data_IF_479376273505
#
_entry.id   IF_479376273505
#
_cell.length_a   1.000
_cell.length_b   1.000
_cell.length_c   1.000
_cell.angle_alpha   90.00
_cell.angle_beta   90.00
_cell.angle_gamma   90.00
#
_symmetry.space_group_name_H-M   'P 1'
#
loop_
_entity.id
_entity.type
_entity.pdbx_description
1 polymer ?
#
# COMPACT_ATOMS: atom_id res chain seq x y z
N UNK A 1 -24.83 -9.50 -12.86
CA UNK A 1 -24.67 -9.17 -11.62
C UNK A 1 -23.66 -8.72 -11.29
N UNK A 2 -23.74 -7.29 -10.91
CA UNK A 2 -22.78 -6.28 -10.47
C UNK A 2 -22.34 -7.08 -8.74
N UNK A 3 -21.41 -7.82 -9.12
CA UNK A 3 -20.62 -8.40 -7.57
C UNK A 3 -20.25 -6.96 -7.11
N UNK A 4 -21.14 -6.78 -6.16
CA UNK A 4 -20.40 -6.00 -5.00
C UNK A 4 -18.76 -5.95 -4.57
N UNK A 5 -17.89 -5.12 -5.02
CA UNK A 5 -16.76 -5.44 -4.96
C UNK A 5 -16.50 -5.02 -3.67
N UNK A 6 -15.69 -5.47 -2.67
CA UNK A 6 -15.32 -5.23 -1.34
C UNK A 6 -13.49 -5.58 -1.41
N UNK A 7 -13.30 -4.78 -0.90
CA UNK A 7 -11.40 -4.21 -0.61
C UNK A 7 -11.29 -4.63 0.85
N UNK A 8 -12.04 -5.12 1.62
CA UNK A 8 -11.24 -6.01 2.60
C UNK A 8 -11.20 -7.12 2.70
N UNK A 9 -10.41 -7.56 1.82
CA UNK A 9 -9.44 -8.73 1.22
C UNK A 9 -8.35 -8.73 1.93
N UNK A 10 -8.81 -10.24 2.78
CA UNK A 10 -7.73 -10.87 3.54
C UNK A 10 -6.90 -12.27 3.22
N UNK A 11 -6.33 -12.12 2.18
CA UNK A 11 -6.61 -13.23 2.41
C UNK A 11 -4.54 -13.52 1.99
N UNK A 12 -4.63 -13.96 3.67
CA UNK A 12 -2.86 -13.62 3.72
C UNK A 12 -2.58 -15.46 4.21
N UNK A 13 -1.45 -15.16 3.95
CA UNK A 13 -0.75 -16.43 4.46
C UNK A 13 -0.46 -16.09 6.08
N UNK A 14 -0.59 -17.21 7.25
CA UNK A 14 -0.23 -17.32 8.68
C UNK A 14 0.84 -16.39 8.87
N UNK A 15 0.99 -14.88 9.36
CA UNK A 15 1.70 -14.25 9.71
C UNK A 15 2.84 -14.85 10.78
N UNK A 16 4.06 -14.93 10.80
CA UNK A 16 4.69 -15.75 11.83
C UNK A 16 5.49 -14.01 12.48
N UNK A 17 6.16 -14.34 13.83
CA UNK A 17 6.79 -13.40 14.49
C UNK A 17 8.43 -13.54 13.94
N UNK A 18 8.96 -12.16 13.75
CA UNK A 18 10.36 -12.36 13.27
C UNK A 18 10.99 -11.94 14.72
N UNK A 19 12.24 -11.89 13.96
CA UNK A 19 12.98 -11.97 15.73
C UNK A 19 12.87 -10.61 17.08
N UNK A 20 12.45 -9.99 15.90
CA UNK A 20 12.23 -8.48 16.80
C UNK A 20 10.77 -8.79 17.61
N UNK A 21 9.92 -9.37 17.29
CA UNK A 21 8.77 -9.58 17.68
C UNK A 21 7.47 -9.10 16.56
N UNK A 22 8.39 -8.54 15.69
CA UNK A 22 7.38 -7.74 14.21
C UNK A 22 6.76 -9.40 13.43
N UNK A 23 5.64 -8.65 12.69
CA UNK A 23 4.60 -9.44 12.05
C UNK A 23 5.59 -9.87 10.31
N UNK A 24 5.88 -11.19 9.99
CA UNK A 24 6.20 -11.38 9.08
C UNK A 24 4.97 -12.15 7.93
N UNK A 25 4.84 -11.26 7.06
CA UNK A 25 3.85 -11.97 6.01
C UNK A 25 4.42 -12.20 4.77
N UNK A 26 3.40 -12.93 4.20
CA UNK A 26 4.42 -13.63 2.70
C UNK A 26 3.19 -13.10 1.38
N UNK A 27 3.60 -12.32 0.95
CA UNK A 27 2.99 -11.96 -0.62
C UNK A 27 3.14 -12.35 -1.63
N UNK A 28 2.56 -13.56 -2.15
CA UNK A 28 2.59 -14.47 -3.26
C UNK A 28 1.26 -13.97 -4.09
N UNK A 29 2.58 -13.30 -5.11
CA UNK A 29 2.11 -12.72 -6.46
C UNK A 29 2.89 -13.57 -7.99
N UNK A 30 2.06 -13.56 -8.74
CA UNK A 30 2.66 -14.86 -9.91
C UNK A 30 3.59 -15.69 -9.22
N UNK A 31 4.88 -16.21 -9.80
CA UNK A 31 5.80 -16.90 -8.68
C UNK A 31 6.73 -16.33 -7.93
N UNK A 32 6.80 -15.02 -8.01
CA UNK A 32 7.72 -14.27 -6.27
C UNK A 32 6.64 -14.32 -4.88
N UNK A 33 7.65 -14.35 -4.15
CA UNK A 33 7.18 -14.46 -3.02
C UNK A 33 7.66 -13.30 -1.89
N UNK A 34 7.13 -12.12 -1.75
CA UNK A 34 7.22 -11.39 -1.21
C UNK A 34 7.21 -11.06 -0.01
N UNK A 35 8.12 -11.33 1.27
CA UNK A 35 8.08 -11.18 2.37
C UNK A 35 7.91 -9.26 2.73
N UNK A 36 6.92 -8.97 3.91
CA UNK A 36 6.61 -8.11 3.97
C UNK A 36 6.33 -7.74 5.56
N UNK A 37 7.45 -6.98 6.10
CA UNK A 37 7.07 -6.69 7.89
C UNK A 37 6.41 -5.77 7.95
N UNK A 38 5.48 -5.63 9.06
CA UNK A 38 4.88 -5.09 10.13
C UNK A 38 4.96 -4.73 11.47
N UNK A 39 4.57 -3.98 12.08
CA UNK A 39 4.73 -4.13 13.29
C UNK A 39 3.26 -4.66 14.24
N UNK A 40 3.25 -5.02 15.02
CA UNK A 40 2.65 -6.35 15.98
C UNK A 40 1.15 -6.08 15.85
N UNK A 41 1.04 -4.73 15.79
CA UNK A 41 -0.34 -4.35 16.54
C UNK A 41 -1.21 -3.64 14.71
N UNK A 42 -0.68 -4.24 13.77
CA UNK A 42 -1.33 -4.39 12.55
C UNK A 42 -2.36 -5.83 12.33
N UNK A 43 -3.55 -5.18 12.29
CA UNK A 43 -4.62 -6.32 12.05
C UNK A 43 -4.89 -6.66 10.25
N UNK A 44 -4.76 -7.98 10.52
CA UNK A 44 -5.15 -8.51 9.06
C UNK A 44 -5.94 -10.47 9.75
N UNK A 45 -6.49 -10.94 8.90
CA UNK A 45 -7.59 -12.24 9.12
C UNK A 45 -8.54 -11.32 9.59
N UNK A 46 -8.99 -10.48 10.76
CA UNK A 46 -10.39 -9.93 10.94
C UNK A 46 -10.25 -8.46 10.82
N UNK A 47 -11.70 -7.82 10.30
CA UNK A 47 -12.19 -6.53 10.01
C UNK A 47 -12.82 -5.97 10.84
N UNK A 48 -12.37 -4.83 11.54
CA UNK A 48 -13.47 -3.92 12.59
C UNK A 48 -13.28 -2.75 11.57
N UNK A 49 -14.65 -2.47 11.46
CA UNK A 49 -15.01 -1.26 10.78
C UNK A 49 -14.81 0.06 10.80
N UNK A 50 -14.73 -0.11 12.43
CA UNK A 50 -14.61 0.95 13.27
C UNK A 50 -13.26 1.65 13.18
N UNK A 51 -12.45 0.66 12.18
CA UNK A 51 -11.27 1.43 12.35
C UNK A 51 -10.69 1.15 10.82
N UNK A 52 -11.61 1.56 9.82
CA UNK A 52 -11.56 1.27 8.80
C UNK A 52 -11.93 2.85 7.81
N UNK A 53 -11.18 3.81 7.38
CA UNK A 53 -11.61 5.31 6.91
C UNK A 53 -12.00 5.12 5.60
N UNK A 54 -12.32 4.35 4.67
CA UNK A 54 -12.78 4.13 3.68
C UNK A 54 -13.63 3.33 3.06
N UNK A 55 -14.87 3.80 1.61
CA UNK A 55 -15.46 3.12 1.33
C UNK A 55 -14.68 2.32 0.12
N UNK A 56 -15.93 1.43 -0.35
CA UNK A 56 -15.60 0.86 -1.74
C UNK A 56 -15.64 1.84 -2.86
N UNK A 57 -16.23 2.89 -2.60
CA UNK A 57 -16.48 3.53 -3.60
C UNK A 57 -14.79 4.77 -3.79
N UNK A 58 -14.27 5.19 -2.62
CA UNK A 58 -13.46 5.94 -2.25
C UNK A 58 -11.96 4.78 -3.17
N UNK A 59 -11.96 3.93 -2.98
CA UNK A 59 -10.84 2.78 -3.88
C UNK A 59 -10.94 2.99 -4.95
N UNK A 60 -12.61 2.68 -4.99
CA UNK A 60 -12.31 2.34 -6.80
C UNK A 60 -12.12 3.79 -7.39
N UNK A 61 -12.15 5.02 -6.88
CA UNK A 61 -11.87 6.41 -7.54
C UNK A 61 -10.26 6.27 -7.37
N UNK A 62 -9.37 5.64 -6.51
CA UNK A 62 -8.13 5.34 -6.27
C UNK A 62 -7.43 4.85 -7.44
N UNK A 63 -7.97 3.70 -7.45
CA UNK A 63 -7.69 2.36 -8.79
C UNK A 63 -7.84 3.26 -9.94
N UNK A 64 -9.11 4.04 -10.25
CA UNK A 64 -9.32 4.06 -11.58
C UNK A 64 -8.54 6.00 -11.88
N UNK A 65 -8.01 6.49 -11.19
CA UNK A 65 -7.69 8.04 -11.19
C UNK A 65 -6.08 7.92 -11.86
N UNK A 66 -5.30 6.90 -11.49
CA UNK A 66 -3.96 7.07 -11.92
C UNK A 66 -3.26 5.84 -12.57
N UNK A 67 -3.81 4.81 -13.03
CA UNK A 67 -3.69 3.89 -13.44
C UNK A 67 -4.50 3.92 -15.02
N UNK A 68 -4.75 2.96 -15.75
CA UNK A 68 -6.03 3.13 -16.93
C UNK A 68 -5.93 1.25 -16.95
N UNK A 69 -5.23 0.66 -17.13
CA UNK A 69 -5.24 -0.73 -16.61
C UNK A 69 -6.28 -1.30 -15.18
N UNK A 70 -7.32 -1.80 -15.26
CA UNK A 70 -7.66 -2.16 -14.55
C UNK A 70 -7.11 -2.69 -13.28
N UNK A 71 -7.35 -2.46 -12.06
CA UNK A 71 -6.86 -2.86 -10.55
C UNK A 71 -7.17 -4.76 -10.81
N UNK A 72 -5.81 -4.78 -11.05
CA UNK A 72 -5.43 -6.67 -10.94
C UNK A 72 -6.14 -7.34 -9.46
N UNK A 73 -5.35 -8.11 -9.21
CA UNK A 73 -5.94 -9.15 -8.26
C UNK A 73 -5.20 -8.05 -6.77
N UNK A 74 -6.52 -7.84 -5.76
CA UNK A 74 -6.00 -7.62 -4.10
C UNK A 74 -5.62 -8.55 -4.00
N UNK A 75 -4.24 -8.40 -3.37
CA UNK A 75 -3.46 -8.89 -2.68
C UNK A 75 -3.47 -9.27 -1.20
N UNK A 76 -3.59 -7.60 -0.31
CA UNK A 76 -3.54 -7.84 0.87
C UNK A 76 -4.76 -6.32 1.54
N UNK A 77 -4.98 -6.64 2.51
CA UNK A 77 -5.61 -5.52 3.55
C UNK A 77 -5.18 -5.67 4.53
N UNK A 78 -4.54 -4.18 5.66
CA UNK A 78 -4.61 -4.44 6.79
C UNK A 78 -4.85 -2.77 7.26
N UNK A 79 -4.99 -2.91 8.55
CA UNK A 79 -5.19 -1.36 9.41
C UNK A 79 -4.56 -1.54 10.66
N UNK A 80 -5.02 -0.68 11.38
CA UNK A 80 -4.16 -0.35 12.89
C UNK A 80 -5.60 -0.34 13.75
N UNK A 81 -5.33 -0.69 14.59
CA UNK A 81 -6.76 -0.18 16.32
C UNK A 81 -6.42 1.08 16.62
N UNK A 82 -5.36 2.06 16.39
CA UNK A 82 -4.73 3.20 16.31
C UNK A 82 -5.38 4.25 15.85
N UNK A 83 -5.85 5.12 16.49
CA UNK A 83 -6.76 5.94 15.59
C UNK A 83 -5.77 6.89 14.75
N UNK A 84 -4.88 6.71 14.60
CA UNK A 84 -3.76 7.54 13.96
C UNK A 84 -3.19 6.92 13.06
N UNK A 85 -3.22 5.71 12.25
CA UNK A 85 -2.70 4.81 11.40
C UNK A 85 -3.26 4.12 10.36
N UNK A 86 -3.06 4.59 9.31
CA UNK A 86 -3.08 4.05 8.04
C UNK A 86 -4.42 2.75 7.45
N UNK A 87 -4.86 3.00 6.98
CA UNK A 87 -5.78 1.31 5.72
C UNK A 87 -4.74 1.27 4.72
N UNK A 88 -3.83 0.15 5.00
CA UNK A 88 -2.61 -0.30 3.76
C UNK A 88 -3.93 -1.47 2.79
N UNK A 89 -3.54 -1.06 1.34
CA UNK A 89 -4.13 -1.93 0.51
C UNK A 89 -3.02 -2.08 -0.26
N UNK A 90 -3.12 -3.55 -0.66
CA UNK A 90 -2.45 -4.56 -2.01
C UNK A 90 -2.75 -4.76 -3.27
N UNK A 91 -2.34 -4.33 -4.25
CA UNK A 91 -2.74 -4.93 -5.61
C UNK A 91 -2.00 -5.62 -6.15
N UNK A 92 -1.66 -6.64 -6.81
CA UNK A 92 -1.34 -6.76 -7.87
C UNK A 92 -1.81 -6.55 -9.42
N UNK A 93 -0.69 -6.06 -10.43
CA UNK A 93 -1.01 -5.50 -11.54
C UNK A 93 -0.09 -6.31 -12.13
N UNK A 94 -1.03 -7.33 -13.05
CA UNK A 94 -0.21 -8.31 -14.15
C UNK A 94 0.01 -7.37 -15.52
N UNK A 95 1.02 -7.89 -16.52
CA UNK A 95 1.52 -7.28 -17.65
C UNK A 95 1.25 -5.56 -17.10
N UNK A 96 1.71 -4.74 -16.37
CA UNK A 96 1.99 -3.44 -16.01
C UNK A 96 3.43 -3.44 -15.81
N UNK A 97 4.52 -2.51 -16.32
CA UNK A 97 5.76 -1.98 -15.82
C UNK A 97 5.63 -0.67 -14.95
N UNK A 98 6.85 -0.43 -14.57
CA UNK A 98 6.72 1.27 -13.72
C UNK A 98 6.80 1.85 -15.19
N UNK A 99 7.10 1.69 -16.29
CA UNK A 99 7.02 2.52 -17.17
C UNK A 99 5.82 2.91 -17.85
N UNK A 100 4.51 1.83 -17.76
CA UNK A 100 3.64 1.76 -17.80
C UNK A 100 2.93 3.22 -16.54
N UNK A 101 3.75 2.68 -15.90
CA UNK A 101 2.58 3.39 -14.04
C UNK A 101 2.89 5.09 -14.20
N UNK A 102 4.26 5.80 -14.60
CA UNK A 102 4.94 6.61 -15.00
C UNK A 102 4.02 7.56 -16.09
N UNK A 103 3.99 6.77 -17.29
CA UNK A 103 3.11 7.57 -18.07
C UNK A 103 1.90 7.19 -17.73
N UNK A 104 0.58 6.51 -17.13
CA UNK A 104 -0.46 6.71 -16.84
C UNK A 104 -0.56 7.85 -16.00
N UNK A 105 0.46 8.16 -15.02
CA UNK A 105 0.39 9.27 -13.70
C UNK A 105 0.65 10.58 -14.65
N UNK A 106 1.46 10.87 -15.43
CA UNK A 106 1.36 11.97 -16.29
C UNK A 106 2.15 13.33 -15.52
N UNK A 107 2.25 12.81 -14.28
CA UNK A 107 3.34 13.81 -13.52
C UNK A 107 4.76 13.29 -12.71
N UNK A 108 5.79 14.20 -12.65
CA UNK A 108 6.49 13.29 -12.00
C UNK A 108 6.19 12.98 -10.93
N UNK A 109 7.13 11.55 -10.23
CA UNK A 109 7.31 10.54 -9.67
C UNK A 109 7.83 11.33 -8.06
N UNK A 110 7.67 11.70 -7.10
CA UNK A 110 8.18 11.82 -5.55
C UNK A 110 9.31 11.09 -4.97
N UNK A 111 9.23 10.20 -4.78
CA UNK A 111 10.55 9.39 -5.12
C UNK A 111 10.76 7.94 -5.65
N UNK A 112 11.89 7.68 -6.24
CA UNK A 112 12.41 6.85 -7.47
C UNK A 112 13.06 5.71 -6.35
N UNK A 113 13.07 5.00 -6.38
CA UNK A 113 13.07 3.68 -5.01
C UNK A 113 13.99 2.61 -6.20
N UNK A 114 14.86 2.90 -7.58
CA UNK A 114 15.17 2.12 -7.93
C UNK A 114 14.31 1.00 -8.90
N UNK A 115 14.08 -0.11 -8.01
CA UNK A 115 12.75 -1.05 -8.34
C UNK A 115 11.76 -0.20 -8.10
N UNK A 116 11.20 1.04 -7.78
CA UNK A 116 9.89 1.34 -7.75
C UNK A 116 9.40 2.85 -7.59
N UNK A 117 8.22 3.15 -7.49
CA UNK A 117 8.17 4.82 -7.07
C UNK A 117 6.94 4.77 -6.21
N UNK A 118 7.28 6.64 -5.97
CA UNK A 118 6.51 6.35 -5.19
C UNK A 118 5.37 7.65 -5.66
N UNK A 119 3.78 7.92 -5.34
CA UNK A 119 3.29 8.90 -5.43
C UNK A 119 2.52 9.49 -3.85
N UNK A 120 2.75 10.89 -3.75
CA UNK A 120 1.59 11.26 -2.67
C UNK A 120 0.89 12.61 -3.69
N UNK A 121 -0.49 12.29 -3.03
CA UNK A 121 -1.63 13.19 -3.48
C UNK A 121 -2.70 12.95 -2.93
N UNK A 122 -3.72 13.94 -3.26
CA UNK A 122 -5.13 14.57 -2.13
C UNK A 122 -5.99 13.71 -2.90
N UNK A 123 -7.02 12.47 -2.50
CA UNK A 123 -8.11 11.71 -2.89
C UNK A 123 -9.33 11.86 -1.81
N UNK A 124 -10.10 13.18 -2.50
CA UNK A 124 -11.36 13.08 -1.73
C UNK A 124 -10.72 13.54 -0.42
N UNK A 125 -11.54 12.78 0.77
CA UNK A 125 -11.15 12.86 2.18
C UNK A 125 -9.48 12.76 2.48
N UNK A 126 -8.76 12.07 1.61
CA UNK A 126 -7.45 11.63 2.08
C UNK A 126 -6.62 11.95 1.27
N UNK A 127 -5.17 11.80 2.33
CA UNK A 127 -3.72 11.82 1.69
C UNK A 127 -3.56 10.50 1.70
N UNK A 128 -2.94 10.29 0.45
CA UNK A 128 -2.61 8.72 -0.36
C UNK A 128 -1.02 9.05 -0.31
N UNK A 129 -0.74 7.93 0.05
CA UNK A 129 0.84 7.56 -0.42
C UNK A 129 0.71 6.36 -1.27
N UNK A 130 1.15 6.28 -2.69
CA UNK A 130 0.99 5.22 -3.31
C UNK A 130 2.50 4.62 -4.05
N UNK A 131 2.92 3.23 -3.75
CA UNK A 131 4.01 3.08 -4.01
C UNK A 131 3.74 1.60 -4.94
N UNK A 132 4.67 2.00 -5.86
CA UNK A 132 4.35 0.65 -6.51
C UNK A 132 6.06 0.55 -6.64
N UNK A 133 5.91 -1.15 -7.05
CA UNK A 133 7.29 -2.63 -6.57
C UNK A 133 7.75 -3.08 -8.01
N UNK A 134 8.22 -2.76 -9.12
CA UNK A 134 8.55 -4.10 -9.89
C UNK A 134 8.70 -5.40 -9.25
N UNK A 135 7.43 -6.29 -9.65
CA UNK A 135 7.73 -7.86 -9.68
C UNK A 135 8.68 -8.46 -10.57
N UNK A 136 9.99 -9.54 -9.98
CA UNK A 136 10.74 -9.85 -10.78
C UNK A 136 10.31 -10.80 -12.18
N UNK A 137 9.35 -11.22 -11.97
CA UNK A 137 8.58 -11.98 -13.30
C UNK A 137 7.49 -11.46 -14.27
N UNK A 138 7.69 -10.36 -13.81
CA UNK A 138 6.51 -9.46 -14.36
C UNK A 138 5.68 -8.48 -13.66
N UNK A 139 4.94 -7.40 -14.17
CA UNK A 139 4.37 -6.67 -13.69
C UNK A 139 4.86 -6.04 -12.36
N UNK A 140 3.64 -5.54 -11.56
CA UNK A 140 4.05 -4.28 -10.58
C UNK A 140 2.65 -4.98 -8.89
N UNK A 141 3.46 -4.99 -7.73
CA UNK A 141 2.35 -4.71 -6.55
C UNK A 141 2.24 -2.74 -6.43
N UNK A 142 1.43 -2.51 -6.20
CA UNK A 142 1.26 -1.73 -5.76
C UNK A 142 0.45 -1.86 -4.16
N UNK A 143 0.86 -0.95 -3.17
CA UNK A 143 0.64 -0.49 -1.79
C UNK A 143 0.33 1.34 -1.88
N UNK A 144 -1.43 0.94 -1.54
CA UNK A 144 -1.76 2.31 -1.57
C UNK A 144 -2.16 2.10 0.46
N UNK A 145 -1.76 3.57 0.80
CA UNK A 145 -1.70 3.89 2.43
C UNK A 145 -2.76 5.12 2.29
N UNK A 146 -3.80 4.63 3.21
CA UNK A 146 -4.55 5.81 3.80
C UNK A 146 -4.71 6.75 4.53
N UNK A 147 -4.35 7.74 4.96
CA UNK A 147 -4.19 8.57 6.73
C UNK A 147 -5.97 8.23 6.70
N UNK A 148 -6.23 8.53 8.10
CA UNK A 148 -7.12 8.79 9.26
C UNK A 148 -7.30 10.50 8.55
N UNK A 149 -8.60 10.62 7.92
CA UNK A 149 -9.47 11.85 7.58
C UNK A 149 -9.83 12.50 8.69
N UNK A 150 -10.24 11.96 9.98
CA UNK A 150 -10.45 12.95 10.79
C UNK A 150 -9.42 13.21 12.03
N UNK A 151 -8.35 12.34 11.84
CA UNK A 151 -7.18 12.86 12.20
C UNK A 151 -7.04 14.42 12.43
N UNK A 152 -6.26 15.03 13.78
CA UNK A 152 -6.01 16.22 13.43
C UNK A 152 -3.83 15.83 13.11
N UNK A 153 -3.47 15.75 12.38
CA UNK A 153 -2.06 15.65 11.09
C UNK A 153 -1.70 17.03 10.87
N UNK A 154 -1.22 17.92 11.23
CA UNK A 154 -1.09 19.16 10.48
C UNK A 154 0.28 18.86 9.16
N UNK A 155 0.05 18.71 8.03
CA UNK A 155 0.88 18.45 6.67
C UNK A 155 0.98 16.74 6.75
N UNK A 156 0.13 16.20 7.93
CA UNK A 156 0.32 14.67 7.69
C UNK A 156 1.81 13.82 7.88
N UNK A 157 2.39 15.08 9.07
CA UNK A 157 3.66 14.15 9.49
C UNK A 157 3.85 13.06 10.13
N UNK A 158 2.56 12.11 11.26
CA UNK A 158 2.57 11.06 11.48
C UNK A 158 2.43 9.99 10.79
N UNK A 159 1.80 10.61 9.74
CA UNK A 159 1.32 9.72 8.28
C UNK A 159 2.56 9.32 7.90
N UNK A 160 3.36 10.10 7.26
CA UNK A 160 4.26 10.06 6.23
C UNK A 160 5.02 9.42 7.21
N UNK A 161 5.59 9.64 8.68
CA UNK A 161 6.79 9.10 9.43
C UNK A 161 6.16 7.48 9.41
N UNK A 162 4.57 7.15 9.72
CA UNK A 162 4.35 5.55 9.26
C UNK A 162 4.48 4.69 8.46
N UNK A 163 4.27 5.72 7.13
CA UNK A 163 4.65 4.92 6.02
C UNK A 163 6.06 4.93 5.52
N UNK A 164 7.37 5.79 6.23
CA UNK A 164 8.18 5.91 5.59
C UNK A 164 8.97 4.88 6.68
N UNK A 165 8.61 4.85 8.04
CA UNK A 165 9.53 3.34 9.24
C UNK A 165 8.76 2.51 8.82
N UNK A 166 7.62 1.86 8.40
CA UNK A 166 7.18 1.19 7.61
C UNK A 166 7.74 0.28 6.20
N UNK A 167 7.55 1.18 5.38
CA UNK A 167 8.21 0.17 4.03
C UNK A 167 9.55 0.67 3.77
N UNK A 168 10.26 1.93 4.34
CA UNK A 168 11.77 2.42 4.11
C UNK A 168 12.74 1.91 5.51
N UNK A 169 12.41 1.95 6.28
CA UNK A 169 13.34 1.32 7.79
C UNK A 169 13.14 -0.09 7.89
N UNK A 170 11.84 -0.82 8.26
CA UNK A 170 11.49 -2.38 8.44
C UNK A 170 11.34 -2.99 6.91
N UNK A 171 11.32 -2.36 5.90
CA UNK A 171 11.16 -3.01 4.31
C UNK A 171 12.33 -2.49 3.37
N UNK A 172 13.13 -1.91 3.95
CA UNK A 172 14.84 -1.47 3.21
C UNK A 172 15.10 -2.29 2.57
N UNK A 173 14.56 -3.73 2.33
CA UNK A 173 15.32 -4.55 1.68
C UNK A 173 14.45 -4.85 0.28
N UNK A 174 13.37 -4.67 0.63
CA UNK A 174 12.28 -4.51 -1.26
C UNK A 174 12.71 -3.72 -1.97
N UNK A 175 13.68 -2.42 -1.92
CA UNK A 175 13.76 -1.61 -2.34
C UNK A 175 15.51 -0.95 -3.17
N UNK A 176 15.64 -1.02 -4.21
CA UNK A 176 17.08 -0.48 -4.82
C UNK A 176 18.20 0.50 -4.18
N UNK A 177 16.94 1.38 -3.99
CA UNK A 177 17.35 3.37 -3.34
C UNK A 177 16.64 3.17 -2.20
N UNK A 178 16.76 3.55 -1.17
CA UNK A 178 16.24 3.66 -0.43
C UNK A 178 15.54 5.55 -0.23
N UNK A 179 13.66 5.77 0.11
CA UNK A 179 13.56 6.98 0.37
C UNK A 179 13.90 8.14 1.08
N UNK A 180 14.93 8.96 0.70
CA UNK A 180 15.03 9.69 2.18
C UNK A 180 14.22 11.13 2.44
N UNK A 181 13.27 10.79 2.98
CA UNK A 181 12.27 11.30 4.02
C UNK A 181 11.43 11.69 2.67
N UNK A 182 10.73 11.32 2.21
CA UNK A 182 9.01 12.16 1.58
C UNK A 182 8.81 12.72 2.51
N UNK A 183 8.43 14.41 2.37
CA UNK A 183 7.88 14.97 3.17
C UNK A 183 6.73 15.87 2.60
#
# INVERSE_FOLDING_TARGET
MQSCKNYYYLKHSPASNNEDGNRLHHIKVSDENIQFITYSDYQFNKVNEKYVFFTTKDIDHILKANIRKASGEQVMFMYTNMSIYNNLLGFYYKDVTLENVVQDYNRKLDVDLGNGVLYTYDSGKFNVVDIYRKCSNGGVIRFINLNNPDEKDPQFKKFHREVNNLFFDLNQSLWDKNAVDFQ
#
